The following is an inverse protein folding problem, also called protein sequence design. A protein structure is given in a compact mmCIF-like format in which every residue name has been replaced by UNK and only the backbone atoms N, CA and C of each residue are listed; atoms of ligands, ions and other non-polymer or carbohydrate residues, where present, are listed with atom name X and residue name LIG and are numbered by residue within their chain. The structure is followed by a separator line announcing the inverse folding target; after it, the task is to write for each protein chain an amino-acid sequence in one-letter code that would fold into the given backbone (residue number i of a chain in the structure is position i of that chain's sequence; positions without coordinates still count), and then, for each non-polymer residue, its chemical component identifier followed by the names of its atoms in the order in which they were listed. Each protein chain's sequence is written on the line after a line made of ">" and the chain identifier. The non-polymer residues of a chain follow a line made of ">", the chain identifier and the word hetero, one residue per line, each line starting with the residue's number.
data_IF_852856745855
#
_entry.id   IF_852856745855
#
_cell.length_a   1.000
_cell.length_b   1.000
_cell.length_c   1.000
_cell.angle_alpha   90.00
_cell.angle_beta   90.00
_cell.angle_gamma   90.00
#
_symmetry.space_group_name_H-M   'P 1'
#
loop_
_entity.id
_entity.type
_entity.pdbx_description
1 polymer ?
#
# COMPACT_ATOMS: atom_id res chain seq x y z
N UNK A 1 -31.06 8.81 -30.10
CA UNK A 1 -30.26 8.98 -28.63
C UNK A 1 -29.09 7.88 -28.62
N UNK A 2 -29.29 6.33 -28.10
CA UNK A 2 -28.50 5.37 -28.20
C UNK A 2 -27.62 5.15 -28.77
N UNK A 3 -27.83 5.06 -30.27
CA UNK A 3 -26.45 4.99 -30.82
C UNK A 3 -25.46 5.96 -31.00
N UNK A 4 -26.01 7.35 -30.97
CA UNK A 4 -25.32 8.31 -31.23
C UNK A 4 -24.06 8.28 -29.76
N UNK A 5 -24.90 7.79 -28.55
CA UNK A 5 -23.72 7.72 -27.24
C UNK A 5 -23.20 6.55 -27.13
N UNK A 6 -23.61 5.29 -27.80
CA UNK A 6 -22.89 3.95 -28.32
C UNK A 6 -21.40 4.41 -28.82
N UNK A 7 -21.38 5.13 -30.08
CA UNK A 7 -20.12 5.71 -31.02
C UNK A 7 -19.16 6.14 -30.07
N UNK A 8 -19.69 7.57 -29.42
CA UNK A 8 -18.99 8.44 -28.03
C UNK A 8 -18.18 7.44 -27.68
N UNK A 9 -19.07 6.56 -26.73
CA UNK A 9 -18.45 5.52 -25.55
C UNK A 9 -17.06 4.74 -26.26
N UNK A 10 -17.64 4.14 -27.31
CA UNK A 10 -16.49 3.13 -28.47
C UNK A 10 -15.21 4.63 -28.92
N UNK A 11 -15.71 5.79 -29.50
CA UNK A 11 -14.39 6.39 -29.78
C UNK A 11 -13.81 6.78 -28.47
N UNK A 12 -14.42 7.23 -27.34
CA UNK A 12 -13.66 7.61 -26.04
C UNK A 12 -12.59 5.94 -25.15
N UNK A 13 -13.60 5.14 -25.48
CA UNK A 13 -12.95 4.06 -24.96
C UNK A 13 -11.45 3.38 -25.77
N UNK A 14 -11.17 3.82 -27.50
CA UNK A 14 -10.44 3.98 -28.52
C UNK A 14 -9.46 4.47 -28.13
N UNK A 15 -9.76 5.91 -27.81
CA UNK A 15 -8.34 6.62 -27.55
C UNK A 15 -8.38 6.78 -26.50
N UNK A 16 -8.74 5.89 -25.30
CA UNK A 16 -8.35 5.78 -23.92
C UNK A 16 -6.96 4.71 -24.31
N UNK A 17 -7.37 3.70 -25.18
CA UNK A 17 -6.84 2.39 -24.94
C UNK A 17 -5.60 2.75 -26.12
N UNK A 18 -5.67 4.01 -26.85
CA UNK A 18 -4.39 3.88 -27.82
C UNK A 18 -3.52 5.31 -27.00
N UNK A 19 -4.11 6.19 -26.26
CA UNK A 19 -3.02 6.72 -25.08
C UNK A 19 -2.96 6.30 -23.79
N UNK A 20 -3.41 5.29 -23.64
CA UNK A 20 -3.07 4.49 -22.21
C UNK A 20 -1.56 4.31 -22.09
N UNK A 21 -0.93 4.16 -20.82
CA UNK A 21 0.21 3.57 -20.53
C UNK A 21 0.37 2.27 -21.19
N UNK A 22 1.66 2.15 -21.71
CA UNK A 22 2.21 1.31 -22.18
C UNK A 22 3.48 0.65 -21.37
N UNK A 23 3.35 -0.96 -21.69
CA UNK A 23 4.72 -1.81 -20.93
C UNK A 23 6.12 -1.46 -22.09
N UNK A 24 7.27 -1.47 -21.79
CA UNK A 24 8.27 -1.97 -22.68
C UNK A 24 8.03 -3.25 -23.25
N UNK A 25 8.67 -3.13 -24.53
CA UNK A 25 8.88 -5.18 -25.05
C UNK A 25 9.82 -6.19 -23.96
N UNK A 26 10.78 -5.59 -23.52
CA UNK A 26 11.20 -6.34 -22.49
C UNK A 26 10.53 -6.94 -21.76
N UNK A 27 9.58 -6.20 -20.59
CA UNK A 27 8.97 -6.63 -19.76
C UNK A 27 7.63 -7.37 -20.46
N UNK A 28 7.28 -7.32 -21.77
CA UNK A 28 5.76 -8.00 -22.38
C UNK A 28 6.41 -9.52 -22.45
N UNK A 29 7.80 -9.67 -22.95
CA UNK A 29 8.37 -10.96 -23.29
C UNK A 29 8.36 -11.70 -21.69
N UNK A 30 9.07 -10.88 -20.45
CA UNK A 30 9.23 -11.52 -18.92
C UNK A 30 7.93 -11.52 -19.05
N UNK A 31 6.64 -11.15 -18.67
CA UNK A 31 5.61 -11.25 -18.67
C UNK A 31 4.81 -12.38 -19.36
N UNK A 32 5.26 -12.95 -20.77
CA UNK A 32 4.65 -14.08 -21.39
C UNK A 32 5.38 -15.53 -20.90
N UNK A 33 7.16 -15.59 -20.40
CA UNK A 33 7.28 -16.27 -19.61
C UNK A 33 7.09 -16.64 -18.47
N UNK A 34 6.40 -15.71 -17.68
CA UNK A 34 6.17 -16.06 -16.21
C UNK A 34 4.94 -16.81 -16.25
N UNK A 35 3.33 -16.18 -17.29
CA UNK A 35 2.45 -16.73 -16.94
C UNK A 35 2.32 -18.16 -17.17
N UNK A 36 3.80 -18.80 -17.91
CA UNK A 36 4.02 -20.87 -17.92
C UNK A 36 4.42 -21.01 -16.44
N UNK A 37 5.38 -20.19 -16.19
CA UNK A 37 5.97 -20.44 -14.43
C UNK A 37 5.23 -21.48 -13.43
N UNK A 38 5.89 -21.86 -12.70
CA UNK A 38 5.72 -22.33 -11.36
C UNK A 38 5.87 -20.81 -10.56
N UNK A 39 4.63 -20.87 -9.75
CA UNK A 39 4.85 -19.75 -8.91
C UNK A 39 5.22 -19.77 -7.53
N UNK A 40 5.98 -19.21 -7.21
CA UNK A 40 6.77 -19.68 -5.76
C UNK A 40 5.75 -19.13 -4.47
N UNK A 41 6.04 -19.65 -3.17
CA UNK A 41 5.27 -19.51 -2.10
C UNK A 41 5.20 -17.92 -1.12
N UNK A 42 4.50 -17.22 -1.54
CA UNK A 42 4.48 -15.73 -0.60
C UNK A 42 4.22 -15.43 0.38
N UNK A 43 3.60 -16.63 1.07
CA UNK A 43 3.02 -16.54 2.32
C UNK A 43 4.29 -17.25 2.80
N UNK A 44 5.13 -16.83 4.02
CA UNK A 44 6.15 -17.79 4.48
C UNK A 44 5.90 -18.17 6.01
N UNK A 45 5.15 -17.22 6.74
CA UNK A 45 4.18 -16.91 8.35
C UNK A 45 3.89 -17.65 8.89
N UNK A 46 3.23 -17.70 9.89
CA UNK A 46 1.76 -18.27 10.70
C UNK A 46 1.06 -17.68 10.39
N UNK A 47 -0.19 -18.29 9.36
CA UNK A 47 -1.17 -17.39 9.23
C UNK A 47 -2.54 -17.64 10.06
N UNK A 48 -3.30 -16.52 9.91
CA UNK A 48 -4.51 -16.67 10.75
C UNK A 48 -5.88 -15.70 10.42
N UNK A 49 -7.19 -15.94 10.91
CA UNK A 49 -8.28 -14.79 10.62
C UNK A 49 -8.18 -14.15 12.30
N UNK A 50 -8.72 -13.03 12.23
CA UNK A 50 -9.51 -12.68 13.45
C UNK A 50 -11.40 -12.03 13.18
N UNK A 51 -11.87 -11.97 13.73
CA UNK A 51 -13.30 -10.99 13.53
C UNK A 51 -13.03 -9.71 13.96
N UNK A 52 -13.28 -8.70 13.25
CA UNK A 52 -13.32 -7.11 13.62
C UNK A 52 -14.76 -6.77 13.16
N UNK A 53 -15.74 -6.03 13.97
CA UNK A 53 -16.90 -5.67 13.23
C UNK A 53 -17.77 -6.94 12.27
N UNK A 54 -17.73 -8.25 12.78
CA UNK A 54 -18.33 -8.71 11.76
C UNK A 54 -17.32 -9.79 10.14
N UNK A 55 -16.30 -8.44 10.23
CA UNK A 55 -15.23 -8.95 8.78
C UNK A 55 -14.10 -10.20 9.78
N UNK A 56 -13.98 -11.09 8.70
CA UNK A 56 -13.02 -11.49 9.03
C UNK A 56 -11.60 -11.12 8.13
N UNK A 57 -10.86 -10.80 8.91
CA UNK A 57 -9.61 -9.70 8.68
C UNK A 57 -8.78 -11.40 8.35
N UNK A 58 -7.22 -11.34 7.89
CA UNK A 58 -6.20 -12.48 7.49
C UNK A 58 -5.36 -11.24 7.52
N UNK A 59 -4.55 -12.24 8.22
CA UNK A 59 -2.93 -11.83 8.59
C UNK A 59 -2.04 -13.00 8.60
N UNK A 60 -0.70 -12.76 8.08
CA UNK A 60 0.61 -13.23 8.60
C UNK A 60 1.44 -12.76 9.62
N UNK A 61 1.78 -13.72 10.26
CA UNK A 61 3.04 -12.92 11.54
C UNK A 61 4.14 -14.09 10.86
N UNK A 62 5.40 -13.21 10.65
CA UNK A 62 7.00 -14.26 10.42
C UNK A 62 7.73 -13.59 11.26
N UNK A 63 8.60 -14.55 12.46
CA UNK A 63 8.43 -14.86 13.46
C UNK A 63 10.31 -14.97 13.02
N UNK A 64 11.24 -13.96 13.93
CA UNK A 64 12.85 -14.25 13.75
C UNK A 64 13.27 -16.14 14.60
N UNK A 65 13.83 -16.33 13.81
CA UNK A 65 14.02 -17.87 14.79
C UNK A 65 15.07 -17.50 15.55
N UNK A 66 15.75 -16.52 15.93
CA UNK A 66 16.51 -16.37 17.16
C UNK A 66 15.56 -15.89 18.38
N UNK A 67 15.19 -14.58 18.44
CA UNK A 67 15.22 -13.88 19.51
C UNK A 67 14.05 -12.51 18.34
N UNK A 68 13.29 -12.37 19.05
CA UNK A 68 12.55 -11.28 19.05
C UNK A 68 12.56 -9.76 19.88
N UNK A 69 13.45 -9.10 18.71
CA UNK A 69 13.62 -7.61 19.61
C UNK A 69 12.02 -6.73 19.56
N UNK A 70 11.25 -6.89 18.95
CA UNK A 70 10.03 -6.02 19.10
C UNK A 70 9.67 -6.38 17.70
N UNK A 71 8.02 -6.23 17.26
CA UNK A 71 6.87 -6.39 16.22
C UNK A 71 6.87 -5.35 15.37
N UNK A 72 6.69 -5.56 13.74
CA UNK A 72 6.72 -4.16 13.29
C UNK A 72 5.01 -4.42 12.07
N UNK A 73 4.06 -3.67 12.57
CA UNK A 73 2.70 -3.96 12.05
C UNK A 73 3.25 -3.10 10.50
N UNK A 74 2.63 -3.85 9.54
CA UNK A 74 2.55 -3.23 8.20
C UNK A 74 1.42 -3.14 7.43
N UNK A 75 0.81 -1.77 7.28
CA UNK A 75 0.07 -1.05 6.60
C UNK A 75 0.20 -0.86 5.07
N UNK A 76 -0.14 -1.48 4.44
CA UNK A 76 -0.21 -1.75 3.09
C UNK A 76 -0.86 -0.26 2.19
N UNK A 77 -0.80 0.56 1.28
CA UNK A 77 -1.31 1.02 0.31
C UNK A 77 -2.22 0.79 -0.63
N UNK A 78 -3.45 1.83 -0.89
CA UNK A 78 -4.50 1.74 -1.33
C UNK A 78 -4.45 0.14 -2.44
N UNK A 79 -5.69 -0.17 -2.63
CA UNK A 79 -6.09 -1.27 -3.51
C UNK A 79 -5.02 -2.72 -3.21
N UNK A 80 -3.92 -2.63 -2.84
CA UNK A 80 -3.27 -4.18 -2.61
C UNK A 80 -3.66 -4.51 -1.24
N UNK A 81 -3.03 -5.41 -1.32
CA UNK A 81 -3.27 -6.59 -0.40
C UNK A 81 -1.48 -6.52 0.18
N UNK A 82 -1.85 -7.52 1.21
CA UNK A 82 -0.69 -7.95 2.27
C UNK A 82 0.80 -8.55 1.93
N UNK A 83 0.41 -8.69 0.40
CA UNK A 83 1.49 -9.31 -0.19
C UNK A 83 2.05 -8.40 -1.44
N UNK A 84 1.44 -6.82 -1.53
CA UNK A 84 2.40 -5.89 -1.84
C UNK A 84 3.40 -5.37 -1.30
N UNK A 85 4.17 -5.79 -0.37
CA UNK A 85 5.38 -5.81 0.42
C UNK A 85 6.31 -6.94 -0.01
N UNK A 86 7.31 -5.81 -0.35
CA UNK A 86 8.62 -6.88 -1.54
C UNK A 86 8.99 -7.77 -0.32
N UNK A 87 9.22 -8.81 -0.81
CA UNK A 87 9.55 -10.28 -0.29
C UNK A 87 10.83 -9.87 0.98
N UNK A 88 12.34 -9.15 0.42
CA UNK A 88 13.54 -8.87 0.95
C UNK A 88 12.98 -8.16 1.71
N UNK A 89 12.42 -7.22 1.76
CA UNK A 89 11.48 -5.93 2.62
C UNK A 89 11.57 -6.69 3.73
N UNK A 90 10.92 -7.53 3.79
CA UNK A 90 10.00 -8.80 5.37
C UNK A 90 11.47 -9.20 5.43
N UNK A 91 12.16 -9.92 4.64
CA UNK A 91 13.24 -10.80 5.23
C UNK A 91 14.39 -10.10 6.07
N UNK A 92 14.47 -8.96 5.36
CA UNK A 92 15.29 -7.66 6.15
C UNK A 92 15.42 -7.54 7.66
N UNK A 93 14.04 -7.39 7.72
CA UNK A 93 13.08 -7.04 9.16
C UNK A 93 13.17 -8.20 10.05
N UNK A 94 13.25 -9.67 9.61
CA UNK A 94 12.54 -10.48 9.93
C UNK A 94 14.18 -10.76 10.62
N UNK A 95 15.51 -10.69 9.16
CA UNK A 95 16.84 -11.09 10.04
C UNK A 95 17.14 -10.20 10.72
N UNK A 96 16.98 -8.76 10.91
CA UNK A 96 17.49 -7.82 11.68
C UNK A 96 16.70 -8.33 13.73
N UNK A 97 15.90 -9.01 13.40
CA UNK A 97 15.22 -9.48 15.17
C UNK A 97 13.71 -9.02 15.03
N UNK A 98 12.98 -8.53 14.09
CA UNK A 98 11.76 -7.70 14.20
C UNK A 98 10.81 -9.11 13.57
N UNK A 99 10.12 -9.11 14.82
CA UNK A 99 8.34 -10.13 14.17
C UNK A 99 7.99 -8.99 13.60
N UNK A 100 7.90 -9.46 11.97
CA UNK A 100 6.58 -8.66 10.78
C UNK A 100 5.12 -9.21 11.05
N UNK A 101 4.09 -8.07 10.79
CA UNK A 101 3.26 -8.93 10.63
C UNK A 101 2.47 -7.81 9.64
N UNK A 102 1.92 -8.61 9.09
CA UNK A 102 1.46 -8.24 7.22
C UNK A 102 0.03 -8.40 7.15
N UNK A 103 -1.10 -7.86 7.01
CA UNK A 103 -2.46 -8.20 6.92
C UNK A 103 -3.45 -7.49 5.64
N UNK A 104 -4.52 -7.84 5.31
CA UNK A 104 -5.21 -7.53 4.45
C UNK A 104 -6.36 -7.03 5.01
N UNK A 105 -6.45 -5.92 4.77
CA UNK A 105 -7.72 -4.55 5.01
C UNK A 105 -9.04 -5.51 4.55
N UNK A 106 -10.24 -5.36 5.29
CA UNK A 106 -11.70 -5.16 4.41
C UNK A 106 -11.18 -4.82 2.79
N UNK A 107 -12.31 -5.95 2.12
CA UNK A 107 -12.33 -6.08 0.53
C UNK A 107 -10.79 -6.33 -0.19
N UNK A 108 -9.66 -6.20 0.77
CA UNK A 108 -8.62 -7.01 -0.08
C UNK A 108 -7.88 -8.60 0.48
N UNK A 109 -7.65 -8.88 -0.69
CA UNK A 109 -6.47 -10.23 -0.58
C UNK A 109 -7.81 -11.06 -0.05
N UNK A 110 -7.53 -12.30 1.15
CA UNK A 110 -8.73 -13.13 1.64
C UNK A 110 -8.94 -12.79 2.67
N UNK A 111 -9.24 -11.38 3.21
CA UNK A 111 -10.26 -10.85 4.30
C UNK A 111 -11.35 -10.75 3.24
N UNK A 112 -12.61 -10.43 4.21
CA UNK A 112 -13.60 -9.92 3.74
C UNK A 112 -13.78 -9.29 3.12
N UNK A 113 -14.66 -9.53 1.31
CA UNK A 113 -15.31 -8.72 0.32
C UNK A 113 -16.55 -8.61 0.85
N UNK A 114 -16.81 -6.85 1.01
CA UNK A 114 -18.56 -7.14 1.00
C UNK A 114 -19.31 -5.94 0.40
N UNK A 115 -18.92 -5.93 -1.04
CA UNK A 115 -18.85 -5.49 -2.29
C UNK A 115 -20.84 -4.64 -2.43
N UNK A 116 -21.31 -3.60 -1.71
CA UNK A 116 -22.20 -3.27 -2.00
C UNK A 116 -23.57 -3.73 -1.05
N UNK A 117 -22.66 -4.26 -0.02
CA UNK A 117 -23.90 -4.12 1.42
C UNK A 117 -23.03 -3.76 2.63
N UNK A 118 -22.58 -2.94 2.66
CA UNK A 118 -22.08 -1.81 3.58
C UNK A 118 -23.27 -0.78 4.27
N UNK A 119 -24.36 -1.54 5.49
CA UNK A 119 -24.93 -0.33 5.61
C UNK A 119 -24.36 0.86 6.41
N UNK A 120 -23.49 0.89 6.89
CA UNK A 120 -22.48 2.03 6.83
C UNK A 120 -21.31 1.65 6.09
N UNK A 121 -20.26 2.77 5.40
CA UNK A 121 -19.10 2.90 4.91
C UNK A 121 -18.22 2.98 6.37
N UNK A 122 -16.87 2.07 5.85
CA UNK A 122 -15.75 2.32 7.05
C UNK A 122 -15.27 3.64 6.81
N UNK A 123 -14.25 3.63 7.95
CA UNK A 123 -13.33 4.96 7.94
C UNK A 123 -11.52 4.38 8.12
N UNK A 124 -10.65 5.03 7.51
CA UNK A 124 -9.33 4.50 8.10
C UNK A 124 -9.14 4.02 9.55
N UNK A 125 -9.91 4.98 11.02
CA UNK A 125 -10.19 4.32 11.59
C UNK A 125 -10.23 2.70 12.35
N UNK A 126 -11.47 2.19 11.66
CA UNK A 126 -12.20 1.14 11.47
C UNK A 126 -10.79 0.08 10.73
N UNK A 127 -10.19 0.58 9.78
CA UNK A 127 -9.33 -0.43 9.81
C UNK A 127 -7.47 0.19 10.53
N UNK A 128 -7.65 0.97 11.51
CA UNK A 128 -6.57 1.01 12.41
C UNK A 128 -6.95 0.22 13.75
N UNK A 129 -8.58 -0.61 14.03
CA UNK A 129 -9.43 -1.26 14.86
C UNK A 129 -9.16 -2.72 14.52
N UNK A 130 -9.09 -2.84 13.08
CA UNK A 130 -8.18 -4.13 12.72
C UNK A 130 -7.26 -4.77 12.98
N UNK A 131 -6.15 -3.56 12.75
CA UNK A 131 -4.33 -3.63 13.01
C UNK A 131 -4.74 -4.50 14.97
N UNK A 132 -5.41 -3.58 15.49
CA UNK A 132 -5.48 -3.56 16.92
C UNK A 132 -6.06 -5.17 17.57
N UNK A 133 -7.24 -5.81 16.77
CA UNK A 133 -7.55 -6.87 17.33
C UNK A 133 -6.55 -8.38 16.57
N UNK A 134 -5.89 -7.86 15.68
CA UNK A 134 -4.76 -8.68 15.53
C UNK A 134 -3.73 -8.87 16.68
N UNK A 135 -3.51 -7.78 16.69
CA UNK A 135 -2.62 -7.59 18.16
C UNK A 135 -2.71 -8.29 19.38
N UNK A 136 -3.71 -8.20 19.71
CA UNK A 136 -4.49 -8.40 20.46
C UNK A 136 -4.79 -10.22 20.29
N UNK A 137 -5.34 -11.00 19.22
CA UNK A 137 -5.35 -12.09 19.27
C UNK A 137 -3.68 -12.60 18.94
N UNK A 138 -2.97 -12.42 19.01
CA UNK A 138 -1.69 -12.56 18.73
C UNK A 138 -1.37 -12.26 20.48
N UNK A 139 -1.31 -11.47 21.19
CA UNK A 139 -1.23 -11.34 22.36
C UNK A 139 0.22 -10.58 22.49
N UNK A 140 0.15 -9.78 21.78
CA UNK A 140 1.38 -8.47 21.50
C UNK A 140 0.65 -6.95 21.51
N UNK A 141 1.43 -6.42 23.23
CA UNK A 141 1.01 -5.65 23.74
C UNK A 141 1.38 -4.13 23.08
N UNK A 142 2.47 -4.27 22.45
CA UNK A 142 2.80 -3.44 21.59
C UNK A 142 3.44 -3.30 19.97
N UNK A 143 3.32 -2.21 19.24
CA UNK A 143 4.42 -2.92 17.84
C UNK A 143 4.78 -1.41 16.80
N UNK A 144 5.84 -1.76 16.70
CA UNK A 144 6.34 -0.65 15.60
C UNK A 144 5.21 -0.31 14.57
N UNK A 145 4.58 0.41 14.14
CA UNK A 145 4.05 1.47 13.17
C UNK A 145 4.56 1.52 11.31
N UNK A 146 4.02 0.82 10.50
CA UNK A 146 4.69 0.85 9.49
C UNK A 146 3.89 1.01 8.49
N UNK A 147 3.66 2.27 7.97
CA UNK A 147 2.23 2.47 6.42
C UNK A 147 3.24 3.21 5.82
N UNK A 148 2.68 2.85 4.69
CA UNK A 148 2.89 3.30 2.81
C UNK A 148 1.48 4.00 2.69
N UNK A 149 1.52 5.39 1.95
CA UNK A 149 0.69 5.83 1.31
C UNK A 149 -0.93 5.68 2.53
N UNK A 150 -1.81 5.29 1.76
CA UNK A 150 -3.01 4.88 2.48
C UNK A 150 -2.85 3.96 3.57
N UNK A 151 -1.61 3.40 3.48
CA UNK A 151 -1.61 2.59 5.27
C UNK A 151 -0.60 3.64 5.92
N UNK A 152 0.27 4.49 5.62
CA UNK A 152 0.55 5.39 6.27
C UNK A 152 -0.93 6.59 7.40
N UNK A 153 -1.72 6.95 6.45
CA UNK A 153 -3.08 7.14 7.22
C UNK A 153 -3.49 6.78 8.32
N UNK A 154 -3.36 5.13 8.04
CA UNK A 154 -4.16 4.38 8.82
C UNK A 154 -3.06 4.12 10.18
N UNK A 155 -1.86 3.97 9.67
CA UNK A 155 -1.13 3.95 10.93
C UNK A 155 -0.72 5.17 12.03
N UNK A 156 -0.94 6.40 11.19
CA UNK A 156 -1.52 7.68 12.12
C UNK A 156 -2.84 7.77 12.62
N UNK A 157 -3.82 6.98 12.52
CA UNK A 157 -5.29 6.62 12.82
C UNK A 157 -5.05 5.63 14.07
N UNK A 158 -3.91 4.60 13.78
CA UNK A 158 -3.82 3.84 15.08
C UNK A 158 -2.77 4.72 16.19
N UNK A 159 -1.91 5.28 15.58
CA UNK A 159 -1.14 6.06 16.99
C UNK A 159 -1.46 7.15 17.58
N UNK A 160 -2.81 8.18 16.77
CA UNK A 160 -4.05 8.21 17.88
C UNK A 160 -5.06 7.99 18.76
N UNK A 161 -5.31 6.82 18.00
CA UNK A 161 -6.45 6.56 18.80
C UNK A 161 -6.52 4.80 20.09
N UNK A 162 -4.86 4.56 19.59
CA UNK A 162 -4.01 3.53 20.57
C UNK A 162 -2.83 4.25 21.20
N UNK A 163 -2.08 4.97 21.09
CA UNK A 163 -0.80 5.47 21.42
C UNK A 163 -0.27 4.82 22.51
N UNK A 164 -0.72 3.60 23.69
CA UNK A 164 -0.09 2.99 24.32
C UNK A 164 0.43 1.89 24.03
N UNK A 165 0.00 1.28 22.55
CA UNK A 165 0.05 0.33 21.57
C UNK A 165 1.05 0.41 20.93
N UNK A 166 1.25 2.00 20.57
CA UNK A 166 2.46 1.80 19.24
C UNK A 166 3.99 2.19 19.78
N UNK A 167 5.04 1.74 19.29
CA UNK A 167 6.24 2.33 20.25
C UNK A 167 6.19 3.21 19.02
N UNK A 168 6.67 3.57 18.26
CA UNK A 168 6.97 4.20 16.59
C UNK A 168 5.91 4.17 16.07
N UNK A 169 5.99 5.32 15.23
CA UNK A 169 5.56 5.70 14.32
C UNK A 169 6.23 5.75 12.49
N UNK A 170 5.86 5.12 11.41
CA UNK A 170 6.81 5.46 10.24
C UNK A 170 5.77 5.82 9.40
N UNK A 171 5.67 6.90 8.72
CA UNK A 171 4.53 6.81 7.52
C UNK A 171 5.31 7.44 5.96
N UNK A 172 5.12 6.74 5.26
CA UNK A 172 5.89 6.53 3.78
C UNK A 172 5.19 7.44 3.05
N UNK A 173 5.61 8.18 2.02
CA UNK A 173 4.80 8.89 0.84
C UNK A 173 2.91 9.01 1.30
N UNK A 174 2.76 9.50 2.30
CA UNK A 174 1.38 9.38 3.17
C UNK A 174 1.27 10.80 3.50
N UNK A 175 0.08 11.50 4.04
CA UNK A 175 -0.64 12.65 4.41
C UNK A 175 -1.35 12.33 5.57
N UNK A 176 -1.07 13.72 5.64
CA UNK A 176 -2.23 13.85 7.68
C UNK A 176 -3.28 14.09 6.84
N UNK A 177 -3.91 14.92 5.90
CA UNK A 177 -5.01 15.24 5.35
C UNK A 177 -4.78 15.70 3.67
N UNK A 178 -5.18 14.53 3.31
CA UNK A 178 -5.32 14.15 1.66
C UNK A 178 -5.47 15.59 0.73
N UNK A 179 -6.63 16.35 1.17
CA UNK A 179 -7.88 16.95 0.31
C UNK A 179 -7.31 18.28 1.18
N UNK A 180 -6.51 18.69 1.68
CA UNK A 180 -5.80 19.77 1.99
C UNK A 180 -5.82 21.38 1.15
N UNK A 181 -6.68 22.33 1.12
CA UNK A 181 -7.06 23.24 0.09
C UNK A 181 -5.56 23.99 -0.05
N UNK A 182 -4.67 24.11 1.66
CA UNK A 182 -3.58 24.47 1.11
C UNK A 182 -2.64 24.10 0.87
N UNK A 183 -2.61 22.67 0.40
CA UNK A 183 -1.43 21.47 -0.05
C UNK A 183 -1.82 21.79 -1.66
N UNK A 184 -0.52 21.33 -2.57
CA UNK A 184 -0.59 20.80 -3.87
C UNK A 184 -1.40 19.97 -3.65
N UNK A 185 -2.82 19.12 -4.70
CA UNK A 185 -3.93 18.34 -4.67
C UNK A 185 -2.84 17.25 -5.23
N UNK A 186 -3.53 16.28 -4.70
CA UNK A 186 -2.96 14.91 -5.61
C UNK A 186 -2.85 14.78 -7.55
N UNK A 187 -1.69 14.69 -8.14
CA UNK A 187 -1.92 14.75 -9.36
C UNK A 187 -2.69 13.98 -10.15
N UNK A 188 -3.99 14.67 -10.90
CA UNK A 188 -4.80 14.27 -11.48
C UNK A 188 -4.32 13.88 -13.15
N UNK A 189 -3.22 14.31 -13.55
CA UNK A 189 -2.79 13.63 -14.61
C UNK A 189 -2.24 11.71 -14.49
N UNK A 190 -2.18 11.81 -13.24
CA UNK A 190 -1.23 10.46 -12.56
C UNK A 190 -2.81 9.80 -12.63
N UNK A 191 -3.86 9.98 -11.96
CA UNK A 191 -5.18 9.43 -11.67
C UNK A 191 -5.80 9.28 -13.34
N UNK A 192 -5.90 10.25 -13.87
CA UNK A 192 -6.01 9.73 -15.71
C UNK A 192 -5.51 8.34 -15.88
N UNK A 193 -3.95 8.89 -16.13
CA UNK A 193 -3.39 7.35 -16.12
C UNK A 193 -3.36 6.44 -16.10
N UNK A 194 -3.50 6.44 -14.29
CA UNK A 194 -3.87 4.81 -14.23
C UNK A 194 -5.99 4.55 -14.66
N UNK A 195 -6.54 5.54 -14.42
CA UNK A 195 -8.00 4.94 -15.12
C UNK A 195 -7.34 4.51 -17.16
N UNK A 196 -6.70 5.26 -17.38
CA UNK A 196 -6.67 5.10 -19.12
C UNK A 196 -5.48 3.26 -18.88
N UNK A 197 -5.03 3.25 -17.80
CA UNK A 197 -4.37 1.72 -17.67
C UNK A 197 -5.25 0.68 -17.28
N UNK A 198 -6.18 1.44 -16.59
CA UNK A 198 -7.46 -0.19 -16.11
C UNK A 198 -8.14 -0.16 -17.29
N UNK A 199 -8.66 0.81 -18.09
CA UNK A 199 -9.22 0.02 -19.51
C UNK A 199 -8.30 -0.20 -20.44
N UNK A 200 -6.98 0.15 -20.84
CA UNK A 200 -6.59 -0.73 -21.83
C UNK A 200 -6.47 -2.49 -21.24
N UNK A 201 -6.22 -2.41 -20.30
CA UNK A 201 -6.07 -3.88 -19.96
C UNK A 201 -6.33 -4.70 -19.50
N UNK A 202 -7.85 -4.05 -18.93
CA UNK A 202 -9.24 -4.75 -18.68
C UNK A 202 -9.80 -4.99 -19.88
N UNK A 203 -10.02 -4.58 -20.78
CA UNK A 203 -10.92 -5.13 -22.07
C UNK A 203 -10.86 -6.74 -22.86
N UNK A 204 -9.53 -7.06 -22.62
CA UNK A 204 -9.17 -8.56 -22.33
C UNK A 204 -9.12 -9.40 -20.88
N UNK A 205 -9.67 -9.71 -20.80
CA UNK A 205 -9.90 -10.33 -19.22
C UNK A 205 -8.92 -11.98 -19.28
N UNK A 206 -7.22 -11.41 -18.56
CA UNK A 206 -6.87 -12.86 -19.11
C UNK A 206 -5.56 -12.65 -17.86
N UNK A 207 -4.93 -13.69 -17.67
CA UNK A 207 -3.89 -13.33 -16.43
C UNK A 207 -3.02 -12.27 -16.91
N UNK A 208 -2.41 -12.78 -18.55
CA UNK A 208 -0.91 -11.83 -19.13
C UNK A 208 -1.83 -10.26 -19.03
N UNK A 209 -2.78 -10.08 -19.23
CA UNK A 209 -3.29 -8.65 -18.81
C UNK A 209 -3.50 -8.01 -17.89
N UNK A 210 -4.04 -8.68 -16.82
CA UNK A 210 -3.63 -8.27 -15.51
C UNK A 210 -2.07 -8.40 -14.97
N UNK A 211 -1.49 -9.15 -15.23
CA UNK A 211 0.21 -8.74 -15.25
C UNK A 211 0.73 -7.63 -15.52
N UNK A 212 0.51 -7.40 -16.91
CA UNK A 212 0.50 -6.18 -17.96
C UNK A 212 -0.14 -4.42 -16.85
N UNK A 213 -1.30 -4.62 -16.54
CA UNK A 213 -1.96 -3.77 -15.83
C UNK A 213 -0.80 -3.82 -14.43
N UNK A 214 -0.75 -4.51 -13.67
CA UNK A 214 0.03 -3.99 -12.73
C UNK A 214 1.76 -3.99 -12.59
N UNK A 215 2.12 -4.33 -13.76
CA UNK A 215 3.63 -3.88 -14.18
C UNK A 215 3.69 -1.87 -14.44
N UNK A 216 2.78 -2.32 -15.26
CA UNK A 216 2.15 -0.28 -15.85
C UNK A 216 2.09 0.24 -14.73
N UNK A 217 1.16 0.21 -13.37
CA UNK A 217 0.83 0.75 -12.49
C UNK A 217 2.34 1.09 -12.04
N UNK A 218 3.34 -0.12 -11.47
CA UNK A 218 4.18 -0.24 -10.99
C UNK A 218 5.37 0.95 -11.83
N UNK A 219 5.55 1.03 -12.99
CA UNK A 219 5.83 1.90 -13.89
C UNK A 219 5.58 3.57 -13.79
N UNK A 220 4.38 3.55 -13.74
CA UNK A 220 3.27 4.89 -13.26
C UNK A 220 3.93 5.37 -11.79
N UNK A 221 3.75 4.26 -10.87
CA UNK A 221 4.16 5.00 -9.24
C UNK A 221 6.11 5.32 -9.50
N UNK A 222 6.93 4.68 -10.09
CA UNK A 222 8.04 5.43 -10.13
C UNK A 222 8.23 6.21 -10.53
N UNK A 223 7.00 7.29 -11.47
CA UNK A 223 7.91 8.36 -11.95
C UNK A 223 8.55 8.43 -12.53
N UNK A 224 9.44 9.69 -12.78
CA UNK A 224 10.57 9.85 -13.35
C UNK A 224 11.97 9.43 -12.60
N UNK A 225 12.13 8.81 -11.96
CA UNK A 225 12.95 7.81 -11.10
C UNK A 225 13.38 7.13 -12.04
N UNK A 226 14.69 6.93 -11.60
CA UNK A 226 15.26 6.52 -12.71
C UNK A 226 16.11 4.75 -12.10
N UNK A 227 15.10 4.45 -12.01
CA UNK A 227 15.50 2.66 -11.62
C UNK A 227 14.49 1.40 -12.62
N UNK A 228 14.73 0.85 -12.58
CA UNK A 228 14.25 -0.37 -13.25
C UNK A 228 13.22 -1.30 -12.28
N UNK A 229 11.90 -1.36 -13.06
CA UNK A 229 10.95 -2.07 -12.09
C UNK A 229 11.26 -3.76 -11.95
N UNK A 230 11.42 -4.19 -11.11
CA UNK A 230 11.18 -5.72 -10.81
C UNK A 230 10.09 -6.27 -11.48
N UNK A 231 10.02 -6.30 -12.85
CA UNK A 231 8.61 -7.19 -13.39
C UNK A 231 8.46 -8.31 -13.39
N UNK A 232 9.65 -9.39 -12.84
CA UNK A 232 8.97 -10.62 -12.67
C UNK A 232 8.84 -10.91 -11.24
N UNK A 233 9.57 -10.31 -10.22
CA UNK A 233 8.87 -10.03 -8.71
C UNK A 233 7.29 -9.69 -8.60
N UNK A 234 6.87 -8.42 -9.49
CA UNK A 234 6.05 -7.85 -9.38
C UNK A 234 4.86 -8.51 -10.09
N UNK A 235 5.21 -9.46 -11.48
CA UNK A 235 4.34 -10.53 -11.95
C UNK A 235 4.49 -11.08 -11.19
N UNK A 236 5.14 -12.42 -10.68
CA UNK A 236 4.83 -13.75 -9.70
C UNK A 236 4.04 -13.27 -8.73
N UNK A 237 4.43 -11.98 -7.78
CA UNK A 237 2.97 -11.98 -6.76
C UNK A 237 1.94 -11.75 -7.29
N UNK A 238 1.88 -10.44 -8.25
CA UNK A 238 0.32 -10.59 -9.02
C UNK A 238 -0.32 -12.00 -9.68
N UNK A 239 0.72 -12.77 -9.75
CA UNK A 239 0.15 -14.06 -10.17
C UNK A 239 0.14 -15.20 -9.57
N UNK A 240 0.86 -15.19 -8.23
CA UNK A 240 0.25 -15.96 -7.29
C UNK A 240 -1.26 -15.13 -6.10
N UNK A 241 -1.85 -14.19 -6.37
CA UNK A 241 -2.44 -13.74 -5.61
C UNK A 241 -3.70 -14.03 -6.58
N UNK A 242 -3.96 -14.27 -8.13
CA UNK A 242 -4.92 -14.63 -8.83
C UNK A 242 -4.92 -15.88 -8.39
N UNK A 243 -4.23 -16.89 -8.63
CA UNK A 243 -4.22 -18.34 -8.63
C UNK A 243 -4.52 -18.85 -7.16
N UNK A 244 -3.68 -18.49 -6.32
CA UNK A 244 -3.67 -18.71 -4.60
C UNK A 244 -4.57 -18.45 -3.62
N UNK A 245 -5.24 -16.82 -4.42
CA UNK A 245 -6.14 -16.25 -3.15
C UNK A 245 -7.21 -15.50 -4.13
N UNK A 246 -7.87 -14.99 -3.75
CA UNK A 246 -9.19 -14.12 -4.31
C UNK A 246 -8.67 -13.18 -5.28
N UNK A 247 -7.57 -13.06 -5.76
CA UNK A 247 -7.02 -11.64 -7.27
C UNK A 247 -7.51 -10.24 -6.55
N UNK A 248 -7.56 -9.51 -6.74
CA UNK A 248 -8.13 -8.18 -6.62
C UNK A 248 -9.57 -7.61 -6.92
N UNK A 249 -10.15 -7.28 -5.93
CA UNK A 249 -11.19 -6.73 -5.54
C UNK A 249 -11.36 -5.22 -6.44
N UNK A 250 -12.23 -5.11 -7.50
CA UNK A 250 -12.06 -3.76 -8.15
C UNK A 250 -12.89 -2.60 -7.69
N UNK A 251 -13.86 -3.38 -6.60
CA UNK A 251 -14.45 -2.33 -5.24
C UNK A 251 -13.88 -1.43 -4.54
N UNK A 252 -12.60 -2.41 -3.77
CA UNK A 252 -11.51 -1.59 -3.02
C UNK A 252 -11.42 -0.68 -3.05
N UNK A 253 -10.87 0.26 -4.14
CA UNK A 253 -10.15 1.29 -4.06
C UNK A 253 -11.25 2.32 -3.87
N UNK A 254 -12.83 2.33 -4.48
CA UNK A 254 -13.54 3.12 -4.16
C UNK A 254 -14.42 2.98 -2.78
N UNK A 255 -13.97 2.14 -2.14
CA UNK A 255 -14.30 2.22 -0.91
C UNK A 255 -13.13 2.90 0.00
N UNK A 256 -12.05 2.10 0.01
CA UNK A 256 -10.65 3.00 0.66
C UNK A 256 -10.72 4.89 0.54
N UNK A 257 -10.92 5.11 -0.74
CA UNK A 257 -10.71 6.58 -0.97
C UNK A 257 -12.33 7.36 -0.26
N UNK A 258 -13.72 6.13 0.06
CA UNK A 258 -14.21 7.20 0.72
C UNK A 258 -14.09 7.24 1.90
N UNK A 259 -13.04 6.26 2.29
CA UNK A 259 -12.97 5.79 3.98
C UNK A 259 -11.69 7.02 4.36
N UNK A 260 -10.97 7.50 3.02
CA UNK A 260 -9.79 8.40 3.46
C UNK A 260 -10.84 9.76 3.60
N UNK A 261 -11.57 10.12 2.34
CA UNK A 261 -12.42 11.23 2.84
C UNK A 261 -12.86 11.51 3.93
N UNK A 262 -13.71 10.56 4.46
CA UNK A 262 -14.39 10.93 5.45
C UNK A 262 -13.78 10.30 6.91
N UNK A 263 -12.11 10.24 7.26
CA UNK A 263 -11.65 10.45 8.05
C UNK A 263 -11.03 12.29 8.01
N UNK A 264 -10.98 12.50 6.45
CA UNK A 264 -10.69 14.04 6.87
C UNK A 264 -9.49 14.53 7.52
N UNK A 265 -9.25 15.58 8.09
CA UNK A 265 -7.76 15.93 8.59
C UNK A 265 -7.53 15.24 9.86
N UNK A 266 -6.51 14.92 10.00
CA UNK A 266 -5.42 14.54 11.45
C UNK A 266 -4.99 15.00 12.04
N UNK A 267 -4.42 16.35 11.48
CA UNK A 267 -3.87 17.59 12.23
C UNK A 267 -3.48 17.85 13.90
N UNK A 268 -4.69 18.31 14.13
CA UNK A 268 -5.34 18.30 15.58
C UNK A 268 -4.53 17.00 16.35
N UNK A 269 -4.68 16.14 16.32
CA UNK A 269 -4.55 14.38 16.93
C UNK A 269 -3.03 14.13 16.93
N UNK A 270 -2.14 14.63 15.62
CA UNK A 270 -0.95 14.32 14.97
C UNK A 270 -0.42 15.63 15.95
N UNK A 271 -0.56 16.56 16.48
CA UNK A 271 0.42 17.46 16.92
C UNK A 271 0.49 16.74 18.34
N UNK A 272 -0.64 16.11 18.69
CA UNK A 272 -0.49 15.43 20.39
C UNK A 272 0.41 14.36 20.54
N UNK A 273 0.79 13.34 19.17
CA UNK A 273 1.53 12.32 18.93
C UNK A 273 2.25 12.47 20.25
N UNK A 274 3.08 11.36 20.77
CA UNK A 274 4.15 11.25 21.76
C UNK A 274 5.01 9.80 21.46
N UNK A 275 4.78 9.27 20.13
CA UNK A 275 5.55 8.03 20.03
C UNK A 275 6.33 8.69 19.13
N UNK A 276 7.66 8.27 19.30
CA UNK A 276 8.59 9.01 17.72
C UNK A 276 8.15 8.22 16.91
N UNK A 277 8.59 9.76 15.32
CA UNK A 277 7.77 9.67 14.02
C UNK A 277 8.87 9.46 13.47
N UNK A 278 8.83 9.04 12.17
CA UNK A 278 9.86 9.08 11.13
C UNK A 278 8.85 9.45 10.00
N UNK A 279 8.90 10.12 9.10
CA UNK A 279 8.13 10.28 7.88
C UNK A 279 9.32 10.67 6.47
N UNK A 280 9.08 9.49 5.72
CA UNK A 280 9.82 8.98 4.46
C UNK A 280 9.02 9.49 3.65
N UNK A 281 9.76 10.61 2.30
CA UNK A 281 8.80 10.20 1.21
C UNK A 281 10.09 10.70 -0.34
N UNK A 282 9.43 10.10 -1.46
CA UNK A 282 10.14 10.19 -2.40
C UNK A 282 9.98 11.48 -2.85
N UNK A 283 11.16 12.01 -2.98
CA UNK A 283 11.59 12.90 -3.91
C UNK A 283 10.78 13.57 -5.84
N UNK A 284 11.05 12.06 -6.19
CA UNK A 284 10.20 11.81 -7.83
C UNK A 284 8.92 11.20 -7.77
N UNK A 285 7.89 11.03 -6.41
CA UNK A 285 6.16 11.16 -5.85
C UNK A 285 5.64 11.76 -7.34
N UNK A 286 5.38 10.73 -8.14
CA UNK A 286 4.20 11.16 -9.39
C UNK A 286 2.63 11.23 -8.84
N UNK A 287 2.88 11.25 -7.55
CA UNK A 287 1.25 10.80 -6.96
C UNK A 287 0.49 11.42 -5.90
N UNK A 288 1.19 11.62 -4.72
CA UNK A 288 1.12 12.53 -3.48
C UNK A 288 2.25 13.27 -3.74
N UNK A 289 2.40 14.38 -3.76
CA UNK A 289 3.28 15.76 -3.34
C UNK A 289 4.05 15.72 -2.62
N UNK A 290 5.32 16.03 -2.57
CA UNK A 290 6.06 15.94 -1.20
C UNK A 290 5.59 16.53 0.31
N UNK A 291 4.82 17.90 -0.39
CA UNK A 291 4.42 18.81 0.81
C UNK A 291 3.61 18.25 1.70
N UNK A 292 2.59 17.16 1.59
CA UNK A 292 1.77 16.51 2.44
C UNK A 292 3.05 16.13 3.30
N UNK A 293 3.87 15.37 3.13
CA UNK A 293 4.39 14.48 4.11
C UNK A 293 5.65 15.65 5.13
N UNK A 294 6.29 16.80 3.82
CA UNK A 294 6.53 17.77 4.91
C UNK A 294 5.81 18.05 5.88
N UNK A 295 4.44 18.60 5.84
CA UNK A 295 3.47 18.95 6.69
C UNK A 295 3.26 18.23 7.73
N UNK A 296 3.85 16.46 7.53
CA UNK A 296 3.35 15.52 8.87
C UNK A 296 4.63 16.05 9.67
N UNK A 297 5.68 16.22 8.80
CA UNK A 297 7.09 16.29 9.75
C UNK A 297 7.02 17.77 10.60
N UNK A 298 6.55 18.51 9.89
CA UNK A 298 6.23 19.96 10.74
C UNK A 298 4.91 20.02 11.69
N UNK A 299 4.40 18.98 11.64
CA UNK A 299 3.20 19.35 12.73
C UNK A 299 3.64 17.78 13.89
N UNK A 300 3.71 17.06 13.69
CA UNK A 300 3.99 15.60 14.55
C UNK A 300 5.60 15.84 15.47
N UNK A 301 4.93 16.63 16.82
CA UNK A 301 6.09 16.85 17.70
C UNK A 301 7.69 16.03 17.26
N UNK A 302 8.60 16.16 17.51
CA UNK A 302 9.64 15.61 17.10
C UNK A 302 10.16 14.70 16.14
N UNK A 303 9.63 14.52 15.12
CA UNK A 303 9.48 13.56 13.75
C UNK A 303 10.61 13.95 12.90
N UNK A 304 11.33 13.12 12.96
CA UNK A 304 12.43 12.77 11.94
C UNK A 304 12.12 12.95 10.45
N UNK A 305 12.58 13.47 9.42
CA UNK A 305 11.84 13.80 7.95
C UNK A 305 13.45 12.78 7.14
N UNK A 306 12.68 12.09 6.32
CA UNK A 306 14.06 11.17 5.13
C UNK A 306 13.34 11.56 3.93
N UNK A 307 13.89 12.25 3.23
CA UNK A 307 13.51 12.86 1.60
C UNK A 307 14.32 11.72 0.41
N UNK A 308 13.58 11.12 0.04
CA UNK A 308 14.88 10.21 -0.51
C UNK A 308 14.91 10.58 -2.11
N UNK A 309 16.01 10.95 -2.80
CA UNK A 309 16.34 11.53 -4.27
C UNK A 309 15.48 9.63 -4.68
N UNK A 310 15.29 9.83 -6.32
CA UNK A 310 15.54 8.78 -7.23
C UNK A 310 14.04 8.01 -6.54
N UNK A 311 13.34 8.27 -5.48
CA UNK A 311 12.55 7.59 -5.12
C UNK A 311 10.96 7.96 -5.98
N UNK A 312 9.95 7.13 -6.26
CA UNK A 312 8.48 7.75 -6.77
C UNK A 312 7.36 7.20 -5.52
N UNK A 313 5.96 7.05 -6.35
CA UNK A 313 5.49 6.39 -4.94
C UNK A 313 5.68 5.22 -5.10
N UNK A 314 6.42 4.28 -5.08
CA UNK A 314 6.93 2.62 -4.92
C UNK A 314 8.66 2.84 -3.83
N UNK A 315 8.42 1.58 -3.32
CA UNK A 315 9.70 1.29 -2.71
C UNK A 315 10.82 0.41 -3.93
N UNK A 316 11.62 1.14 -4.37
CA UNK A 316 12.28 0.22 -5.23
C UNK A 316 13.39 -0.66 -4.72
N UNK A 317 13.84 -2.04 -4.97
CA UNK A 317 14.58 -2.83 -4.98
C UNK A 317 16.12 -2.23 -4.05
N UNK A 318 16.64 -1.26 -4.75
CA UNK A 318 17.85 -0.78 -4.32
C UNK A 318 18.08 -0.35 -3.59
N UNK A 319 16.60 0.40 -2.76
CA UNK A 319 16.90 0.69 -1.12
C UNK A 319 16.48 0.25 -0.37
N UNK A 320 15.43 -1.16 -0.43
CA UNK A 320 15.34 -2.11 0.67
C UNK A 320 16.50 -1.99 1.98
N UNK A 321 17.66 -1.90 1.39
CA UNK A 321 19.00 -2.70 2.71
C UNK A 321 19.12 -1.10 3.01
N UNK A 322 19.00 -0.09 2.62
CA UNK A 322 19.21 1.18 3.34
C UNK A 322 17.92 1.61 4.44
N UNK A 323 16.61 1.23 3.26
CA UNK A 323 15.89 2.07 4.18
C UNK A 323 15.36 0.91 5.47
N UNK A 324 16.00 -0.06 5.58
CA UNK A 324 15.67 -1.28 6.10
C UNK A 324 16.77 -0.70 7.93
N UNK A 325 17.98 -0.46 7.46
CA UNK A 325 18.73 -0.05 8.26
C UNK A 325 18.16 1.14 9.02
N UNK A 326 17.76 2.34 8.07
CA UNK A 326 16.94 3.73 8.53
C UNK A 326 16.10 2.79 9.67
N UNK A 327 15.00 2.40 9.35
CA UNK A 327 14.01 1.91 10.25
C UNK A 327 14.29 0.49 11.43
N UNK A 328 15.53 0.42 11.07
CA UNK A 328 15.87 -0.59 12.53
C UNK A 328 16.12 0.41 13.45
N UNK A 329 17.38 1.39 12.83
CA UNK A 329 17.65 2.40 13.63
C UNK A 329 16.73 3.40 14.58
N UNK A 330 15.43 3.52 13.95
CA UNK A 330 14.36 4.16 14.72
C UNK A 330 13.43 3.39 15.76
N UNK A 331 13.41 2.12 15.39
CA UNK A 331 12.86 1.10 16.01
C UNK A 331 13.79 1.21 17.40
N UNK A 332 14.82 1.29 17.40
CA UNK A 332 15.78 0.98 18.63
C UNK A 332 15.88 2.53 19.19
N UNK A 333 15.64 3.35 19.20
CA UNK A 333 15.52 4.64 19.68
C UNK A 333 14.95 4.79 20.97
N UNK A 334 14.86 4.03 21.65
CA UNK A 334 13.58 3.65 22.77
C UNK A 334 14.75 3.03 23.84
#
# INVERSE_FOLDING_TARGET
>A
MGIALMIVIVVVAYIVFMTGPTIPDHAKIAIDSIVDAEVPEFVKGDTGYVVSDDYHIWYESITPVDSVKGTVLLFMGISNDALGWPQDFLDNLVRSGYRTIRFDYRGTGLSDWRNGHEDRPWSLRDLAHDAVIILDSLTIEKAHLLGISLGGMVAQEYAINYPERALTLTSVMSSGYITDPDLPPVNKAFVVDLVKNSVRYSIIHSEKNILRRNVAVRMLLRGDALYDIDVEGVSMQVLYNIRNRKGYNPGVSRQQQKATFLSGSRYEELEEITVPALIIHGMNDPFIPIEHSMKLAEIIPGAEAMWVDNMGHDVPPYLIDSLTRTLVKHFSSR
#
